data_IF_495419555965
#
_entry.id   IF_495419555965
#
_cell.length_a   1.000
_cell.length_b   1.000
_cell.length_c   1.000
_cell.angle_alpha   90.00
_cell.angle_beta   90.00
_cell.angle_gamma   90.00
#
_symmetry.space_group_name_H-M   'P 1'
#
loop_
_entity.id
_entity.type
_entity.pdbx_description
1 polymer ?
#
# COMPACT_ATOMS: atom_id res chain seq x y z
N UNK A 1 10.30 3.13 -18.82
CA UNK A 1 10.64 4.30 -18.26
C UNK A 1 9.45 4.99 -16.89
N UNK A 2 9.14 5.88 -17.89
CA UNK A 2 8.07 6.93 -17.83
C UNK A 2 6.61 6.09 -16.64
N UNK A 3 6.24 5.65 -17.06
CA UNK A 3 4.93 4.91 -16.26
C UNK A 3 5.60 4.10 -14.93
N UNK A 4 6.90 3.58 -14.72
CA UNK A 4 7.29 3.26 -13.58
C UNK A 4 7.92 4.16 -12.62
N UNK A 5 8.44 4.99 -13.09
CA UNK A 5 8.73 6.21 -12.28
C UNK A 5 7.32 7.07 -11.99
N UNK A 6 6.67 6.98 -12.30
CA UNK A 6 5.21 7.92 -12.27
C UNK A 6 4.78 7.37 -10.96
N UNK A 7 4.23 5.81 -11.09
CA UNK A 7 3.68 4.71 -10.26
C UNK A 7 4.40 4.89 -9.04
N UNK A 8 6.19 4.68 -9.29
CA UNK A 8 6.95 4.67 -7.86
C UNK A 8 6.76 5.70 -7.01
N UNK A 9 7.24 7.20 -7.74
CA UNK A 9 7.09 8.19 -7.31
C UNK A 9 5.55 8.26 -6.10
N UNK A 10 4.38 8.04 -6.87
CA UNK A 10 3.29 8.59 -6.23
C UNK A 10 2.77 7.46 -5.55
N UNK A 11 2.92 6.28 -5.23
CA UNK A 11 3.15 5.04 -4.23
C UNK A 11 3.52 5.53 -3.05
N UNK A 12 4.64 6.16 -2.89
CA UNK A 12 5.45 6.80 -2.21
C UNK A 12 5.36 8.24 -1.40
N UNK A 13 4.40 8.82 -2.16
CA UNK A 13 4.16 10.29 -1.38
C UNK A 13 3.05 10.97 -1.59
N UNK A 14 2.00 10.15 -2.56
CA UNK A 14 0.18 10.55 -2.13
C UNK A 14 -0.33 10.42 -1.47
N UNK A 15 -0.82 11.12 -0.38
CA UNK A 15 -1.82 10.84 0.41
C UNK A 15 -3.26 10.42 -0.20
N UNK A 16 -3.91 9.14 0.42
CA UNK A 16 -4.97 8.79 0.17
C UNK A 16 -5.77 8.77 1.33
N UNK A 17 -7.09 9.26 0.49
CA UNK A 17 -8.36 9.20 1.23
C UNK A 17 -8.85 7.73 2.34
N UNK A 18 -8.83 6.85 1.47
CA UNK A 18 -9.27 5.88 1.95
C UNK A 18 -8.43 5.04 2.35
N UNK A 19 -7.22 5.38 2.19
CA UNK A 19 -6.00 4.71 3.13
C UNK A 19 -5.82 6.00 4.63
N UNK A 20 -7.12 6.70 4.85
CA UNK A 20 -6.66 7.11 6.07
C UNK A 20 -6.07 8.38 5.49
N UNK A 21 -5.39 9.01 4.29
CA UNK A 21 -4.35 10.26 4.37
C UNK A 21 -2.77 9.44 4.03
N UNK A 22 -2.68 8.21 4.61
CA UNK A 22 -1.39 7.60 3.72
C UNK A 22 -1.06 7.58 2.30
N UNK A 23 0.14 6.89 1.81
CA UNK A 23 0.69 6.68 0.99
C UNK A 23 0.80 4.69 0.45
N UNK A 24 0.14 5.21 -1.05
CA UNK A 24 -0.33 3.39 -0.81
C UNK A 24 1.03 2.39 -0.49
N UNK A 25 2.29 2.59 -0.70
CA UNK A 25 3.68 1.57 0.49
C UNK A 25 3.28 1.87 1.55
N UNK A 26 3.08 2.76 2.39
CA UNK A 26 2.76 3.26 4.01
C UNK A 26 1.51 2.20 4.37
N UNK A 27 0.60 2.26 3.28
CA UNK A 27 -1.00 1.49 3.73
C UNK A 27 -0.23 0.17 3.41
N UNK A 28 0.26 -0.52 2.84
CA UNK A 28 0.79 -1.80 2.46
C UNK A 28 1.25 -2.40 3.55
N UNK A 29 2.43 -1.69 3.98
CA UNK A 29 3.41 -2.08 5.23
C UNK A 29 2.75 -2.06 6.36
N UNK A 30 1.79 -1.17 6.48
CA UNK A 30 0.76 -1.46 7.78
C UNK A 30 -0.06 -2.19 7.50
N UNK A 31 -0.29 -2.85 6.25
CA UNK A 31 -1.62 -4.00 5.55
C UNK A 31 -0.37 -5.58 6.28
N UNK A 32 0.39 -5.88 5.73
CA UNK A 32 1.83 -6.66 6.22
C UNK A 32 2.11 -6.52 7.42
N UNK A 33 2.64 -5.59 8.52
CA UNK A 33 2.40 -5.85 9.89
C UNK A 33 1.42 -6.35 10.65
N UNK A 34 0.01 -6.10 10.22
CA UNK A 34 -1.31 -6.33 11.04
C UNK A 34 -2.13 -7.29 10.70
N UNK A 35 -2.10 -7.68 9.39
CA UNK A 35 -2.77 -8.82 8.30
C UNK A 35 -3.07 -10.47 9.43
N UNK A 36 -4.00 -10.59 9.23
CA UNK A 36 -3.84 -11.94 10.14
C UNK A 36 -4.94 -12.54 8.90
N UNK A 37 -4.33 -14.35 8.96
CA UNK A 37 -5.03 -14.74 8.46
C UNK A 37 -5.80 -16.08 8.76
N UNK A 38 -6.87 -15.39 7.69
CA UNK A 38 -8.27 -15.78 8.25
C UNK A 38 -8.76 -17.37 7.15
N UNK A 39 -8.24 -17.29 5.90
CA UNK A 39 -8.23 -18.80 5.46
C UNK A 39 -7.41 -19.92 6.26
N UNK A 40 -8.25 -20.91 6.15
CA UNK A 40 -7.00 -22.09 6.23
C UNK A 40 -7.61 -23.25 5.32
N UNK A 41 -6.38 -23.20 4.38
CA UNK A 41 -6.79 -24.54 3.38
C UNK A 41 -5.97 -25.89 3.67
N UNK A 42 -6.72 -26.54 4.41
CA UNK A 42 -7.06 -27.58 4.74
C UNK A 42 -8.12 -28.69 4.12
#
# INVERSE_FOLDING_TARGET
AVNNYITGYYSRVRPHQHNGGLSPNESEQKYWINHKLVANIT
#
